data_IF_515901459563
#
_entry.id   IF_515901459563
#
_cell.length_a   1.000
_cell.length_b   1.000
_cell.length_c   1.000
_cell.angle_alpha   90.00
_cell.angle_beta   90.00
_cell.angle_gamma   90.00
#
_symmetry.space_group_name_H-M   'P 1'
#
loop_
_entity.id
_entity.type
_entity.pdbx_description
1 polymer ?
#
# COMPACT_ATOMS: atom_id res chain seq x y z
N UNK A 1 -25.10 23.02 -48.67
CA UNK A 1 -25.08 23.90 -46.99
C UNK A 1 -23.60 23.18 -46.72
N UNK A 2 -22.61 24.30 -46.69
CA UNK A 2 -21.48 23.37 -45.49
C UNK A 2 -21.56 23.42 -44.53
N UNK A 3 -21.33 22.11 -43.66
CA UNK A 3 -21.77 21.89 -42.62
C UNK A 3 -20.27 22.32 -41.11
N UNK A 4 -19.93 23.51 -41.85
CA UNK A 4 -19.22 24.08 -41.10
C UNK A 4 -20.33 24.86 -39.85
N UNK A 5 -20.87 23.87 -39.19
CA UNK A 5 -21.53 24.46 -37.94
C UNK A 5 -20.56 25.12 -36.49
N UNK A 6 -20.43 26.27 -36.94
CA UNK A 6 -19.71 27.08 -36.03
C UNK A 6 -20.74 27.51 -34.86
N UNK A 7 -20.51 26.61 -33.98
CA UNK A 7 -21.51 27.45 -32.80
C UNK A 7 -20.81 28.70 -32.06
N UNK A 8 -20.87 29.55 -31.95
CA UNK A 8 -20.42 30.56 -31.59
C UNK A 8 -21.00 31.19 -29.94
N UNK A 9 -19.98 30.24 -28.76
CA UNK A 9 -19.95 30.70 -27.77
C UNK A 9 -19.86 31.91 -26.98
N UNK A 10 -20.77 32.72 -26.25
CA UNK A 10 -21.11 33.90 -25.59
C UNK A 10 -19.88 33.30 -24.50
N UNK A 11 -19.38 34.99 -23.70
CA UNK A 11 -18.68 34.96 -22.72
C UNK A 11 -19.24 34.12 -21.54
N UNK A 12 -20.26 33.77 -21.46
CA UNK A 12 -21.30 32.49 -20.39
C UNK A 12 -20.94 30.94 -20.60
N UNK A 13 -20.83 30.79 -21.66
CA UNK A 13 -20.34 29.55 -22.44
C UNK A 13 -21.56 28.91 -23.31
N UNK A 14 -21.27 27.71 -23.60
CA UNK A 14 -22.52 26.99 -24.56
C UNK A 14 -23.09 26.22 -23.80
N UNK A 15 -24.01 26.41 -24.69
CA UNK A 15 -25.17 25.48 -23.96
C UNK A 15 -26.00 24.60 -25.36
N UNK A 16 -25.23 23.50 -24.96
CA UNK A 16 -25.73 22.02 -26.47
C UNK A 16 -26.98 21.19 -25.66
N UNK A 17 -27.84 21.43 -26.02
CA UNK A 17 -29.57 20.83 -25.86
C UNK A 17 -29.15 20.12 -27.46
N UNK A 18 -28.53 18.62 -27.07
CA UNK A 18 -29.00 17.77 -27.94
C UNK A 18 -27.52 16.93 -27.51
N UNK A 19 -27.29 16.03 -28.76
CA UNK A 19 -25.94 15.01 -28.86
C UNK A 19 -24.56 15.93 -29.42
N UNK A 20 -23.62 16.34 -28.43
CA UNK A 20 -22.30 16.89 -29.28
C UNK A 20 -21.67 15.71 -29.69
N UNK A 21 -21.74 15.42 -31.61
CA UNK A 21 -20.63 14.62 -31.82
C UNK A 21 -19.53 15.42 -33.03
N UNK A 22 -18.34 15.16 -31.49
CA UNK A 22 -17.07 15.58 -32.01
C UNK A 22 -16.11 14.67 -31.55
N UNK A 23 -14.56 14.56 -31.89
CA UNK A 23 -13.52 13.47 -31.78
C UNK A 23 -12.93 14.58 -31.14
N UNK A 24 -13.01 15.52 -30.50
CA UNK A 24 -12.09 16.23 -29.69
C UNK A 24 -13.05 17.46 -28.75
N UNK A 25 -12.55 17.61 -27.47
CA UNK A 25 -13.18 18.99 -26.88
C UNK A 25 -11.80 20.11 -26.37
N UNK A 26 -11.98 20.91 -26.89
CA UNK A 26 -10.41 21.81 -26.95
C UNK A 26 -9.08 21.37 -27.21
N UNK A 27 -9.12 20.73 -28.15
CA UNK A 27 -7.97 19.36 -28.39
C UNK A 27 -7.74 17.99 -27.71
N UNK A 28 -8.47 18.04 -26.79
CA UNK A 28 -8.54 16.79 -26.18
C UNK A 28 -8.89 15.75 -26.84
N UNK A 29 -8.86 14.66 -27.32
CA UNK A 29 -9.77 13.76 -27.93
C UNK A 29 -10.12 13.39 -27.21
N UNK A 30 -11.83 12.63 -27.57
CA UNK A 30 -12.49 11.52 -26.88
C UNK A 30 -12.35 10.18 -27.62
N UNK A 31 -12.37 9.57 -27.38
CA UNK A 31 -12.27 7.53 -28.33
C UNK A 31 -13.17 6.95 -27.86
N UNK A 32 -14.72 6.57 -27.67
CA UNK A 32 -15.61 5.93 -27.23
C UNK A 32 -15.78 4.67 -28.40
N UNK A 33 -15.26 3.81 -27.32
CA UNK A 33 -15.58 2.26 -28.08
C UNK A 33 -17.19 1.79 -27.19
N UNK A 34 -18.42 2.44 -28.56
CA UNK A 34 -19.85 1.92 -28.24
C UNK A 34 -20.18 0.22 -28.05
N UNK A 35 -18.95 -0.41 -28.88
CA UNK A 35 -18.88 -1.85 -28.95
C UNK A 35 -18.90 -2.29 -27.08
N UNK A 36 -17.24 -2.15 -26.81
CA UNK A 36 -16.67 -2.71 -25.89
C UNK A 36 -17.54 -1.54 -24.45
N UNK A 37 -18.57 -0.50 -24.21
CA UNK A 37 -18.82 0.79 -23.52
C UNK A 37 -17.06 0.68 -22.68
N UNK A 38 -16.45 1.44 -23.91
CA UNK A 38 -15.37 1.47 -22.87
C UNK A 38 -14.77 3.40 -23.26
N UNK A 39 -13.98 4.18 -22.51
CA UNK A 39 -13.63 5.51 -23.44
C UNK A 39 -12.16 5.95 -22.61
N UNK A 40 -11.29 6.43 -23.72
CA UNK A 40 -9.93 6.78 -23.57
C UNK A 40 -9.53 8.15 -24.32
N UNK A 41 -9.08 9.04 -23.77
CA UNK A 41 -8.61 10.14 -24.14
C UNK A 41 -7.34 10.15 -25.33
N UNK A 42 -7.21 9.11 -25.71
CA UNK A 42 -6.23 8.69 -26.53
C UNK A 42 -6.25 7.57 -27.28
N UNK A 43 -5.82 7.40 -28.64
CA UNK A 43 -5.92 6.57 -29.48
C UNK A 43 -5.37 4.72 -29.09
N UNK A 44 -6.23 4.56 -29.01
CA UNK A 44 -6.15 2.85 -28.51
C UNK A 44 -6.71 1.87 -29.49
N UNK A 45 -6.73 2.11 -30.74
CA UNK A 45 -7.56 1.42 -31.67
C UNK A 45 -6.74 0.52 -32.14
N UNK A 46 -5.09 0.30 -31.63
CA UNK A 46 -4.61 -0.58 -32.56
C UNK A 46 -4.00 -1.76 -31.24
N UNK A 47 -4.41 -1.19 -30.38
CA UNK A 47 -4.36 -2.08 -29.04
C UNK A 47 -5.70 -2.95 -28.48
N UNK A 48 -6.50 -2.09 -28.14
CA UNK A 48 -7.97 -2.69 -28.29
C UNK A 48 -8.66 -3.63 -28.82
N UNK A 49 -8.58 -4.67 -28.61
CA UNK A 49 -9.13 -6.03 -29.28
C UNK A 49 -10.45 -6.22 -28.68
N UNK A 50 -10.43 -6.82 -28.01
CA UNK A 50 -12.16 -6.72 -27.14
C UNK A 50 -12.29 -5.99 -26.02
N UNK A 51 -11.54 -5.42 -25.24
CA UNK A 51 -11.72 -4.92 -24.18
C UNK A 51 -12.37 -4.00 -23.82
N UNK A 52 -13.39 -4.53 -22.42
CA UNK A 52 -14.93 -3.72 -22.19
C UNK A 52 -15.02 -2.97 -20.86
N UNK A 53 -15.77 -2.18 -20.88
CA UNK A 53 -16.26 -1.35 -19.57
C UNK A 53 -14.85 -0.40 -19.05
N UNK A 54 -13.55 -0.18 -20.18
CA UNK A 54 -12.81 0.59 -19.57
C UNK A 54 -13.30 1.86 -19.42
N UNK A 55 -12.45 2.54 -18.47
CA UNK A 55 -12.07 4.04 -18.80
C UNK A 55 -10.77 4.61 -18.42
N UNK A 56 -9.64 5.61 -19.47
CA UNK A 56 -8.78 5.67 -19.51
C UNK A 56 -8.91 7.58 -19.74
N UNK A 57 -8.33 8.20 -18.52
CA UNK A 57 -8.15 9.64 -18.72
C UNK A 57 -6.66 9.99 -18.82
N UNK A 58 -6.18 10.22 -19.01
CA UNK A 58 -4.39 10.83 -18.95
C UNK A 58 -3.82 10.65 -20.42
N UNK A 59 -2.94 11.15 -20.55
CA UNK A 59 -1.44 10.87 -21.59
C UNK A 59 -1.43 9.21 -20.83
N UNK A 60 -1.13 8.22 -22.39
CA UNK A 60 -0.51 7.14 -21.91
C UNK A 60 -1.14 6.26 -20.62
N UNK A 61 -2.62 6.60 -20.34
CA UNK A 61 -3.31 5.82 -19.91
C UNK A 61 -3.73 4.38 -20.00
N UNK A 62 -3.33 3.45 -19.92
CA UNK A 62 -4.05 2.14 -20.52
C UNK A 62 -3.55 2.23 -21.88
N UNK A 63 -2.25 2.83 -22.53
CA UNK A 63 -2.14 2.52 -23.90
C UNK A 63 -1.87 1.27 -24.41
N UNK A 64 -0.80 0.35 -23.60
CA UNK A 64 -1.20 -1.26 -23.81
C UNK A 64 -2.40 -2.27 -24.03
N UNK A 65 -3.78 -1.70 -23.86
CA UNK A 65 -4.64 -2.36 -23.48
C UNK A 65 -5.37 -3.38 -24.34
N UNK A 66 -5.26 -4.72 -24.24
CA UNK A 66 -5.96 -5.56 -25.37
C UNK A 66 -7.04 -5.90 -24.97
N UNK A 67 -7.15 -7.27 -23.99
CA UNK A 67 -8.46 -7.73 -23.67
C UNK A 67 -8.59 -7.80 -22.07
N UNK A 68 -8.09 -6.95 -21.23
CA UNK A 68 -8.37 -6.49 -20.13
C UNK A 68 -9.75 -5.31 -20.01
N UNK A 69 -10.60 -5.87 -18.74
CA UNK A 69 -12.03 -5.49 -18.62
C UNK A 69 -12.05 -4.73 -16.75
N UNK A 70 -13.01 -3.55 -17.32
CA UNK A 70 -13.50 -3.22 -16.13
C UNK A 70 -12.50 -1.97 -15.58
N UNK A 71 -11.69 -1.54 -16.31
CA UNK A 71 -10.17 -0.89 -15.51
C UNK A 71 -10.32 0.87 -15.48
N UNK A 72 -10.37 1.62 -14.81
CA UNK A 72 -10.26 3.02 -14.32
C UNK A 72 -8.96 2.91 -14.13
N UNK A 73 -8.12 4.11 -15.59
CA UNK A 73 -6.46 4.64 -15.57
C UNK A 73 -6.81 6.38 -15.01
N UNK A 74 -6.91 6.89 -14.42
CA UNK A 74 -6.46 8.31 -14.41
C UNK A 74 -5.06 9.07 -14.10
N UNK A 75 -4.76 9.56 -14.91
CA UNK A 75 -3.54 9.94 -15.01
C UNK A 75 -2.37 9.78 -15.82
N UNK A 76 -1.27 10.96 -15.91
CA UNK A 76 -0.27 10.17 -17.28
C UNK A 76 0.36 8.94 -16.64
N UNK A 77 0.04 8.39 -17.73
CA UNK A 77 1.12 6.66 -17.26
C UNK A 77 0.08 5.66 -16.91
N UNK A 78 -0.82 5.76 -16.02
CA UNK A 78 -1.74 5.29 -15.06
C UNK A 78 -2.23 3.84 -15.92
N UNK A 79 -1.25 2.71 -15.64
CA UNK A 79 -1.67 1.39 -16.35
C UNK A 79 -0.78 1.48 -17.92
N UNK A 80 0.10 2.22 -18.28
CA UNK A 80 0.56 2.04 -19.81
C UNK A 80 0.87 0.93 -20.04
N UNK A 81 1.12 -0.10 -19.15
CA UNK A 81 1.69 -1.58 -19.84
C UNK A 81 0.52 -2.68 -19.27
N UNK A 82 -0.73 -2.01 -18.98
CA UNK A 82 -2.10 -3.04 -18.98
C UNK A 82 -2.58 -3.41 -20.27
N UNK A 83 -2.44 -4.95 -20.37
CA UNK A 83 -2.65 -5.68 -21.37
C UNK A 83 -4.33 -6.56 -21.22
N UNK A 84 -4.04 -7.61 -20.57
CA UNK A 84 -5.30 -8.27 -19.80
C UNK A 84 -5.59 -8.56 -18.27
N UNK A 85 -4.99 -7.56 -17.73
CA UNK A 85 -5.50 -7.57 -16.69
C UNK A 85 -6.72 -6.87 -16.51
N UNK A 86 -7.67 -6.91 -15.09
CA UNK A 86 -8.85 -6.62 -15.60
C UNK A 86 -9.27 -5.86 -13.70
N UNK A 87 -10.31 -5.09 -13.88
CA UNK A 87 -11.56 -4.94 -12.54
C UNK A 87 -9.88 -4.26 -11.37
N UNK A 88 -8.96 -3.21 -12.39
CA UNK A 88 -8.30 -2.35 -11.75
C UNK A 88 -8.47 -0.84 -11.73
N UNK A 89 -8.61 -0.18 -10.43
CA UNK A 89 -8.41 1.31 -10.32
C UNK A 89 -6.94 1.54 -10.02
N UNK A 90 -6.74 2.90 -10.99
CA UNK A 90 -5.31 3.36 -10.78
C UNK A 90 -5.28 4.74 -11.20
N UNK A 91 -4.63 5.73 -10.30
CA UNK A 91 -5.36 7.04 -10.34
C UNK A 91 -4.29 7.68 -9.47
N UNK A 92 -3.13 8.54 -10.39
CA UNK A 92 -2.04 9.19 -9.96
C UNK A 92 -1.69 8.99 -11.25
N UNK A 93 -0.13 9.80 -11.16
CA UNK A 93 0.91 9.48 -12.68
C UNK A 93 2.07 8.48 -12.20
N UNK A 94 1.54 7.58 -13.31
CA UNK A 94 2.95 6.09 -13.30
C UNK A 94 1.89 4.99 -12.44
N UNK A 95 0.41 5.22 -11.67
CA UNK A 95 -0.20 4.33 -10.88
C UNK A 95 -0.16 3.50 -11.62
N UNK A 96 -0.01 1.98 -11.11
CA UNK A 96 0.46 0.83 -11.45
C UNK A 96 0.83 0.47 -13.24
N UNK A 97 2.19 1.18 -13.38
CA UNK A 97 2.66 1.49 -14.79
C UNK A 97 3.06 0.19 -15.00
N UNK A 98 3.66 -0.60 -14.44
CA UNK A 98 4.09 -1.84 -14.68
C UNK A 98 3.37 -3.37 -14.80
N UNK A 99 1.78 -3.01 -14.35
CA UNK A 99 0.81 -3.77 -14.47
C UNK A 99 0.68 -4.16 -16.31
N UNK A 100 0.33 -5.60 -16.28
CA UNK A 100 0.52 -6.13 -17.41
C UNK A 100 -0.78 -7.17 -17.70
N UNK A 101 -0.63 -8.39 -16.24
CA UNK A 101 -1.47 -8.82 -16.93
C UNK A 101 -2.42 -8.90 -14.81
N UNK A 102 -1.73 -8.36 -14.65
CA UNK A 102 -2.53 -7.85 -12.79
C UNK A 102 -3.74 -7.77 -12.77
N UNK A 103 -4.59 -8.37 -12.00
CA UNK A 103 -6.11 -7.84 -11.71
C UNK A 103 -6.44 -7.70 -10.20
N UNK A 104 -7.77 -7.02 -10.34
CA UNK A 104 -8.65 -6.17 -8.91
C UNK A 104 -7.41 -5.37 -7.72
N UNK A 105 -6.36 -4.90 -8.84
CA UNK A 105 -5.69 -4.00 -7.63
C UNK A 105 -6.11 -2.67 -7.95
N UNK A 106 -6.09 -2.05 -6.70
CA UNK A 106 -6.21 -0.40 -6.45
C UNK A 106 -4.85 0.57 -6.42
N UNK A 107 -4.77 1.44 -6.93
CA UNK A 107 -3.42 1.98 -7.06
C UNK A 107 -3.96 3.47 -6.83
N UNK A 108 -3.62 4.36 -5.69
CA UNK A 108 -4.05 5.72 -5.87
C UNK A 108 -3.36 6.45 -5.38
N UNK A 109 -2.55 7.13 -6.31
CA UNK A 109 -1.33 7.85 -5.67
C UNK A 109 -0.13 7.78 -7.27
N UNK A 110 0.72 8.86 -6.61
CA UNK A 110 1.48 9.23 -7.80
C UNK A 110 2.60 7.71 -7.53
N UNK A 111 2.85 7.16 -8.37
CA UNK A 111 3.71 5.83 -8.70
C UNK A 111 3.74 4.80 -7.36
N UNK A 112 2.08 4.39 -7.14
CA UNK A 112 1.89 3.98 -6.21
C UNK A 112 1.50 2.25 -6.98
N UNK A 113 1.66 1.14 -6.64
CA UNK A 113 1.91 0.01 -7.00
C UNK A 113 2.94 0.07 -8.79
N UNK A 114 3.74 0.59 -8.33
CA UNK A 114 4.48 1.02 -9.83
C UNK A 114 5.41 -0.17 -10.39
N UNK A 115 5.78 -1.15 -9.73
CA UNK A 115 6.96 -2.46 -10.05
C UNK A 115 6.08 -3.43 -10.04
N UNK A 116 4.50 -3.42 -9.42
CA UNK A 116 3.66 -4.97 -10.07
C UNK A 116 3.59 -5.19 -11.17
N UNK A 117 3.36 -6.44 -11.95
CA UNK A 117 3.76 -6.52 -13.26
C UNK A 117 2.18 -7.61 -13.28
N UNK A 118 2.11 -8.82 -12.82
CA UNK A 118 1.15 -9.95 -13.29
C UNK A 118 0.23 -10.72 -12.40
N UNK A 119 0.40 -9.50 -10.80
CA UNK A 119 -0.82 -10.35 -10.00
C UNK A 119 -0.98 -9.08 -9.09
N UNK A 120 -2.27 -9.83 -8.67
CA UNK A 120 -3.27 -8.95 -8.11
C UNK A 120 -3.85 -8.89 -6.68
N UNK A 121 -5.11 -8.15 -6.33
CA UNK A 121 -5.47 -8.29 -5.25
C UNK A 121 -4.74 -7.47 -4.17
N UNK A 122 -3.52 -6.20 -4.80
CA UNK A 122 -3.33 -5.20 -3.58
C UNK A 122 -4.61 -3.84 -3.78
N UNK A 123 -3.89 -2.99 -2.47
CA UNK A 123 -4.38 -1.69 -2.11
C UNK A 123 -3.66 -1.51 -1.61
N UNK A 124 -3.32 -0.07 -2.57
CA UNK A 124 -1.99 1.15 -2.82
C UNK A 124 -2.02 2.36 -3.13
N UNK A 125 -2.97 2.95 -1.30
CA UNK A 125 -3.07 4.56 -2.01
C UNK A 125 -1.96 4.81 -1.19
N UNK A 126 -1.50 6.07 -1.72
CA UNK A 126 -0.94 7.33 -1.17
C UNK A 126 0.70 7.28 -2.25
N UNK A 127 1.22 8.19 -2.18
CA UNK A 127 2.75 8.28 -3.07
C UNK A 127 3.41 7.32 -2.75
N UNK A 128 3.98 6.64 -3.65
CA UNK A 128 4.74 5.45 -3.53
C UNK A 128 4.35 4.52 -2.39
N UNK A 129 2.96 4.01 -2.52
CA UNK A 129 2.09 2.92 -1.53
C UNK A 129 3.20 1.56 -2.38
N UNK A 130 3.84 0.85 -2.09
CA UNK A 130 3.84 -0.78 -2.50
C UNK A 130 4.68 -0.64 -3.88
N UNK A 131 4.98 0.70 -3.49
CA UNK A 131 5.99 1.01 -5.11
C UNK A 131 6.76 0.16 -5.71
N UNK A 132 7.81 -1.06 -4.89
CA UNK A 132 8.59 -1.92 -5.30
C UNK A 132 8.08 -3.60 -5.50
N UNK A 133 6.44 -3.32 -4.96
CA UNK A 133 5.88 -4.30 -5.03
C UNK A 133 5.83 -5.25 -6.75
N UNK A 134 6.32 -6.67 -6.53
CA UNK A 134 5.90 -7.38 -7.51
C UNK A 134 6.63 -8.97 -6.89
N UNK A 135 5.75 -9.46 -6.27
CA UNK A 135 4.68 -11.03 -5.47
C UNK A 135 5.40 -12.30 -6.20
N UNK A 136 5.06 -11.90 -7.32
CA UNK A 136 5.42 -13.53 -8.34
C UNK A 136 3.48 -14.11 -7.73
N UNK A 137 3.11 -13.68 -7.24
CA UNK A 137 1.74 -14.26 -6.91
C UNK A 137 0.49 -12.94 -6.59
N UNK A 138 -0.56 -13.45 -6.33
CA UNK A 138 -1.48 -12.57 -5.79
C UNK A 138 -1.40 -12.41 -4.26
N UNK A 139 -0.96 -11.48 -3.98
CA UNK A 139 0.08 -10.53 -2.55
C UNK A 139 -1.12 -10.35 -1.64
N UNK A 140 -2.39 -10.04 -2.11
CA UNK A 140 -2.89 -9.17 -0.94
C UNK A 140 -2.80 -8.42 0.01
N UNK A 141 -1.85 -7.23 -0.03
CA UNK A 141 -1.60 -6.47 0.23
C UNK A 141 -2.40 -5.38 0.54
N UNK A 142 -2.26 -4.42 2.07
CA UNK A 142 -3.24 -3.28 1.61
C UNK A 142 -1.90 -2.40 2.38
N UNK A 143 -1.83 -1.02 1.64
CA UNK A 143 -1.01 0.36 1.86
C UNK A 143 -1.55 1.38 2.09
N UNK A 144 -1.45 1.80 3.02
CA UNK A 144 -2.26 3.62 2.34
C UNK A 144 -1.40 4.43 3.59
N UNK A 145 -0.61 5.50 2.99
CA UNK A 145 -0.52 6.45 3.50
C UNK A 145 0.92 6.64 2.26
N UNK A 146 2.12 7.68 2.65
CA UNK A 146 2.76 8.29 1.83
C UNK A 146 3.76 6.88 1.94
N UNK A 147 4.47 6.76 1.03
CA UNK A 147 5.96 5.57 1.45
C UNK A 147 5.47 4.47 2.27
N UNK A 148 3.72 3.88 2.11
CA UNK A 148 3.55 2.67 3.03
C UNK A 148 4.00 1.55 2.47
N UNK A 149 4.81 0.52 2.91
CA UNK A 149 5.29 -0.83 2.52
C UNK A 149 6.44 -0.17 1.14
N UNK A 150 6.57 0.78 0.92
CA UNK A 150 7.73 1.13 -0.65
C UNK A 150 8.51 0.45 -0.65
N UNK A 151 9.44 -0.50 0.39
CA UNK A 151 9.90 -1.65 0.07
C UNK A 151 9.79 -3.06 -0.33
N UNK A 152 8.27 -3.32 -0.01
CA UNK A 152 7.96 -4.84 -0.35
C UNK A 152 7.85 -5.08 -2.05
N UNK A 153 8.89 -6.04 -1.71
CA UNK A 153 8.74 -6.70 -2.69
C UNK A 153 7.83 -7.97 -3.63
N UNK A 154 8.51 -9.49 -2.29
CA UNK A 154 7.83 -10.37 -2.43
C UNK A 154 6.59 -10.97 -1.66
N UNK A 155 6.67 -10.12 -0.39
CA UNK A 155 6.22 -9.74 1.11
C UNK A 155 4.47 -10.02 0.61
N UNK A 156 3.46 -10.85 1.31
CA UNK A 156 2.22 -10.75 1.19
C UNK A 156 1.73 -10.77 2.33
N UNK A 157 -0.13 -10.31 2.20
CA UNK A 157 -0.98 -10.41 3.02
C UNK A 157 -0.86 -9.35 4.48
N UNK A 158 0.30 -8.41 4.06
CA UNK A 158 0.71 -7.44 4.98
C UNK A 158 -0.84 -6.49 5.26
N UNK A 159 -1.03 -5.59 5.56
CA UNK A 159 -1.49 -4.67 6.10
C UNK A 159 -1.19 -3.57 7.07
N UNK A 160 -0.62 -2.51 5.87
CA UNK A 160 0.36 -1.40 6.41
C UNK A 160 -0.45 -0.30 6.11
N UNK A 161 -0.82 0.68 7.16
CA UNK A 161 -1.51 1.57 7.15
C UNK A 161 -0.69 3.23 8.74
N UNK A 162 -0.12 3.93 7.49
CA UNK A 162 -0.12 5.25 8.10
C UNK A 162 1.43 5.56 7.15
N UNK A 163 1.75 6.26 7.46
CA UNK A 163 2.82 7.28 6.59
C UNK A 163 4.48 6.48 7.12
N UNK A 164 5.01 5.90 6.15
CA UNK A 164 6.37 5.06 6.23
C UNK A 164 5.71 3.74 7.43
N UNK A 165 4.53 3.24 7.21
CA UNK A 165 4.12 2.08 7.52
C UNK A 165 5.05 1.10 6.85
N UNK A 166 5.93 -0.01 8.14
CA UNK A 166 6.76 -0.98 7.17
C UNK A 166 7.10 -0.61 5.53
N UNK A 167 7.87 0.79 5.86
CA UNK A 167 8.92 1.03 4.87
C UNK A 167 10.16 0.08 4.35
N UNK A 168 10.55 -0.23 5.24
CA UNK A 168 11.50 -1.13 4.92
C UNK A 168 11.36 -2.90 4.62
N UNK A 169 9.98 -2.72 4.90
CA UNK A 169 9.60 -3.99 4.67
C UNK A 169 10.33 -5.21 3.17
N UNK A 170 11.07 -6.50 3.16
CA UNK A 170 11.03 -6.57 1.85
C UNK A 170 10.22 -7.91 1.45
N UNK A 171 10.21 -8.83 1.97
CA UNK A 171 9.56 -10.13 1.95
C UNK A 171 8.78 -10.66 2.93
N UNK A 172 8.62 -9.81 4.07
CA UNK A 172 8.09 -10.26 5.52
C UNK A 172 6.34 -10.33 5.44
N UNK A 173 5.26 -11.33 5.58
CA UNK A 173 4.65 -11.88 5.29
C UNK A 173 3.69 -11.60 6.51
N UNK A 174 2.48 -11.28 6.53
CA UNK A 174 0.98 -11.47 7.36
C UNK A 174 1.61 -10.25 8.80
N UNK A 175 2.08 -9.41 8.26
CA UNK A 175 2.27 -8.58 9.01
C UNK A 175 1.00 -6.88 9.35
N UNK A 176 0.68 -6.78 10.46
CA UNK A 176 -0.24 -5.62 10.45
C UNK A 176 0.64 -4.61 10.99
N UNK A 177 0.39 -3.20 10.41
CA UNK A 177 1.28 -2.14 10.64
C UNK A 177 0.95 -1.04 10.80
N UNK A 178 -0.37 -0.31 12.05
CA UNK A 178 -0.96 0.84 11.67
C UNK A 178 -0.72 2.06 12.52
N UNK A 179 -0.19 2.78 11.74
CA UNK A 179 0.61 3.84 12.76
C UNK A 179 2.15 5.01 11.62
N UNK A 180 1.81 5.99 11.87
CA UNK A 180 3.06 6.48 11.49
C UNK A 180 4.96 5.88 12.29
N UNK A 181 5.66 5.75 11.20
CA UNK A 181 6.79 4.56 11.73
C UNK A 181 6.35 3.30 12.84
N UNK A 182 4.86 2.51 12.59
CA UNK A 182 4.89 1.25 12.85
C UNK A 182 5.29 0.31 11.55
N UNK A 183 6.26 -0.71 12.43
CA UNK A 183 7.65 -1.61 11.78
C UNK A 183 7.95 -1.00 10.54
N UNK A 184 8.34 0.04 11.37
CA UNK A 184 9.32 0.73 9.81
C UNK A 184 11.05 0.47 9.53
N UNK A 185 11.53 -0.46 10.31
CA UNK A 185 12.65 -1.41 9.61
C UNK A 185 12.77 -2.60 9.77
N UNK A 186 11.76 -3.36 9.75
CA UNK A 186 11.57 -4.77 9.49
C UNK A 186 11.47 -4.87 8.27
N UNK A 187 12.66 -6.05 8.10
CA UNK A 187 12.53 -6.43 6.68
C UNK A 187 11.79 -8.03 6.19
N UNK A 188 12.27 -8.94 6.90
CA UNK A 188 12.42 -10.23 6.64
C UNK A 188 11.41 -10.97 7.70
N UNK A 189 10.58 -10.47 8.63
CA UNK A 189 9.68 -11.07 9.95
C UNK A 189 8.65 -11.30 9.63
N UNK A 190 8.12 -12.17 9.83
CA UNK A 190 6.55 -12.21 9.90
C UNK A 190 5.46 -12.45 10.81
N UNK A 191 4.12 -12.15 10.54
CA UNK A 191 3.32 -12.48 11.63
C UNK A 191 3.56 -11.29 13.00
N UNK A 192 3.79 -9.71 12.99
CA UNK A 192 3.57 -9.08 13.84
C UNK A 192 2.29 -8.17 13.63
N UNK A 193 1.86 -7.57 14.96
CA UNK A 193 1.51 -6.64 14.86
C UNK A 193 1.61 -5.20 15.54
N UNK A 194 1.86 -4.59 14.86
CA UNK A 194 2.63 -2.68 15.25
C UNK A 194 1.40 -2.12 15.19
N UNK A 195 0.99 -1.66 16.45
CA UNK A 195 -0.20 -0.29 16.07
C UNK A 195 0.30 0.61 16.73
N UNK A 196 0.52 1.50 16.39
CA UNK A 196 0.51 3.30 17.35
C UNK A 196 1.90 3.92 16.60
N UNK A 197 1.68 5.25 16.75
CA UNK A 197 3.34 5.64 16.05
C UNK A 197 4.62 4.97 16.81
N UNK A 198 5.40 4.87 16.02
CA UNK A 198 6.76 4.18 16.62
C UNK A 198 6.64 2.47 17.12
N UNK A 199 5.44 2.04 17.09
CA UNK A 199 5.43 0.47 17.53
C UNK A 199 6.04 -0.16 17.04
N UNK A 200 7.21 -1.03 17.55
CA UNK A 200 8.27 -2.22 16.64
C UNK A 200 9.47 -1.25 15.87
N UNK A 201 9.11 -0.13 16.05
CA UNK A 201 9.65 0.67 14.99
C UNK A 201 11.31 0.15 14.62
N UNK A 202 11.68 -0.38 15.48
CA UNK A 202 13.33 -0.48 15.06
C UNK A 202 13.47 -1.97 14.99
N UNK A 203 12.54 -2.73 15.28
CA UNK A 203 12.23 -3.89 14.38
C UNK A 203 13.30 -4.85 13.44
N UNK A 204 14.38 -5.21 13.53
CA UNK A 204 14.88 -5.99 12.48
C UNK A 204 15.20 -7.54 12.10
N UNK A 205 14.09 -8.28 12.01
CA UNK A 205 15.13 -9.88 11.93
C UNK A 205 15.26 -10.29 10.96
N UNK A 206 16.89 -10.63 10.20
CA UNK A 206 17.69 -10.38 9.23
C UNK A 206 17.30 -11.76 8.16
N UNK A 207 16.34 -12.78 8.67
CA UNK A 207 16.05 -14.32 8.15
C UNK A 207 14.09 -13.93 8.05
N UNK A 208 13.83 -15.07 7.20
CA UNK A 208 12.76 -15.28 7.22
C UNK A 208 12.54 -16.21 8.69
N UNK A 209 11.70 -15.11 9.35
CA UNK A 209 11.65 -16.03 10.50
C UNK A 209 10.02 -15.33 11.42
N UNK A 210 8.93 -16.28 11.71
CA UNK A 210 7.86 -16.20 12.92
C UNK A 210 8.25 -15.37 14.01
N UNK A 211 8.11 -14.07 14.14
CA UNK A 211 8.48 -13.20 14.87
C UNK A 211 7.11 -13.53 16.05
N UNK A 212 6.12 -12.75 15.62
CA UNK A 212 4.59 -13.02 16.74
C UNK A 212 4.94 -12.00 17.35
N UNK A 213 5.62 -10.94 17.29
CA UNK A 213 5.49 -9.75 18.39
C UNK A 213 4.07 -8.98 18.25
N UNK A 214 3.61 -9.05 19.66
CA UNK A 214 2.30 -8.13 19.28
C UNK A 214 2.55 -6.45 20.15
N UNK A 215 2.55 -5.37 19.16
CA UNK A 215 2.87 -4.04 20.56
C UNK A 215 1.79 -3.10 19.65
N UNK A 216 1.00 -2.85 21.32
CA UNK A 216 -0.13 -1.82 20.91
C UNK A 216 0.17 -0.68 21.93
N UNK A 217 0.29 0.38 21.25
CA UNK A 217 0.81 1.87 21.66
C UNK A 217 1.52 2.78 20.76
N UNK A 218 1.71 3.93 21.50
CA UNK A 218 2.46 4.94 21.26
C UNK A 218 4.27 4.73 21.53
N UNK A 219 5.12 4.44 21.08
CA UNK A 219 6.68 3.44 20.94
C UNK A 219 6.08 2.37 21.65
N UNK A 220 5.48 1.13 21.51
CA UNK A 220 4.75 0.17 22.33
C UNK A 220 6.77 -0.84 21.70
N UNK A 221 7.03 -1.16 22.44
CA UNK A 221 8.34 -1.97 21.81
C UNK A 221 9.41 -1.29 21.07
N UNK A 222 9.78 -0.22 20.87
CA UNK A 222 9.77 0.89 20.10
C UNK A 222 11.88 0.08 19.59
N UNK A 223 12.05 0.13 20.70
CA UNK A 223 13.68 -0.91 20.74
C UNK A 223 13.92 -2.48 20.42
N UNK A 224 12.42 -3.29 20.26
CA UNK A 224 12.56 -4.58 20.03
C UNK A 224 13.54 -4.55 18.76
N UNK A 225 14.69 -5.03 18.44
CA UNK A 225 15.46 -5.80 17.29
C UNK A 225 15.27 -6.62 17.03
N UNK A 226 15.94 -7.72 17.90
CA UNK A 226 15.26 -9.21 16.87
C UNK A 226 14.87 -10.38 18.22
N UNK A 227 14.30 -9.93 19.30
CA UNK A 227 13.58 -9.97 20.03
C UNK A 227 11.74 -10.62 19.80
N UNK A 228 11.68 -12.19 19.95
CA UNK A 228 10.41 -12.73 19.25
C UNK A 228 9.18 -13.42 20.45
N UNK A 229 8.05 -13.25 19.90
CA UNK A 229 7.37 -13.76 20.68
C UNK A 229 6.71 -12.96 21.82
N UNK A 230 6.96 -11.19 21.64
CA UNK A 230 6.40 -10.61 22.70
C UNK A 230 5.09 -10.32 22.54
N UNK A 231 4.51 -9.84 24.12
CA UNK A 231 3.33 -9.48 23.77
C UNK A 231 3.87 -8.03 24.85
N UNK A 232 3.58 -6.82 23.76
CA UNK A 232 3.93 -4.95 24.56
C UNK A 232 2.37 -4.72 24.44
N UNK A 233 1.54 -3.72 25.48
CA UNK A 233 0.39 -2.92 25.33
C UNK A 233 0.84 -1.99 26.41
N UNK A 234 0.74 -1.05 25.55
CA UNK A 234 0.56 0.33 26.27
C UNK A 234 1.50 1.55 25.68
N UNK A 235 1.49 2.74 26.22
CA UNK A 235 2.28 3.64 25.68
C UNK A 235 3.47 3.32 26.48
N UNK A 236 5.16 3.31 25.20
CA UNK A 236 6.21 3.41 25.92
C UNK A 236 6.59 1.60 26.52
N UNK A 237 5.35 0.50 27.10
CA UNK A 237 5.20 -1.01 27.25
C UNK A 237 6.91 -1.21 26.36
N UNK A 238 7.56 -1.72 27.11
CA UNK A 238 8.77 -2.32 26.69
C UNK A 238 9.68 -1.84 26.18
N UNK A 239 9.98 -0.09 26.07
CA UNK A 239 10.42 0.31 25.08
C UNK A 239 11.81 0.10 25.14
N UNK A 240 12.84 -0.15 26.10
CA UNK A 240 14.04 -0.15 26.24
C UNK A 240 14.31 -2.38 25.49
N UNK A 241 13.27 -2.44 25.48
CA UNK A 241 13.43 -4.23 25.08
C UNK A 241 14.01 -4.51 23.72
N UNK A 242 15.44 -4.90 23.47
CA UNK A 242 15.76 -5.63 22.61
C UNK A 242 16.08 -6.77 21.71
N UNK A 243 16.62 -7.82 22.19
CA UNK A 243 16.68 -9.21 21.94
C UNK A 243 16.01 -9.93 22.93
N UNK A 244 15.17 -9.07 23.96
CA UNK A 244 14.22 -10.27 24.84
C UNK A 244 13.36 -11.11 24.10
N UNK A 245 12.84 -12.16 24.63
CA UNK A 245 11.76 -13.11 23.78
C UNK A 245 10.67 -13.37 25.41
N UNK A 246 9.65 -13.63 24.48
CA UNK A 246 8.48 -14.28 25.13
C UNK A 246 8.33 -13.13 26.42
N UNK A 247 8.53 -11.91 26.60
CA UNK A 247 7.83 -10.65 27.53
C UNK A 247 6.49 -10.50 27.08
N UNK A 248 5.58 -10.54 28.51
CA UNK A 248 4.22 -9.84 28.19
C UNK A 248 4.61 -8.66 28.94
N UNK A 249 4.28 -7.12 28.54
CA UNK A 249 4.49 -6.12 29.15
C UNK A 249 3.02 -5.34 28.74
N UNK A 250 2.33 -5.23 29.41
CA UNK A 250 0.85 -4.46 29.67
C UNK A 250 0.59 -3.54 30.43
N UNK A 251 0.37 -2.35 30.05
CA UNK A 251 0.11 -1.43 30.81
C UNK A 251 1.66 0.08 30.29
N UNK A 252 1.05 1.31 30.57
CA UNK A 252 1.69 2.07 30.31
C UNK A 252 3.41 2.24 30.81
N UNK A 253 4.79 2.05 30.15
CA UNK A 253 5.96 1.90 30.87
C UNK A 253 5.82 0.43 31.33
N UNK A 254 5.13 -0.26 31.20
CA UNK A 254 5.56 -1.70 31.93
C UNK A 254 6.55 -2.04 31.28
N UNK A 255 7.32 -2.62 32.00
CA UNK A 255 8.95 -3.48 31.66
C UNK A 255 10.09 -2.56 30.79
N UNK A 256 9.64 -1.19 30.99
CA UNK A 256 10.34 -0.33 30.29
C UNK A 256 12.00 -0.04 30.75
N UNK A 257 12.52 -0.92 31.32
CA UNK A 257 13.98 -0.38 31.15
C UNK A 257 14.75 -1.91 30.96
N UNK A 258 14.10 -2.83 31.12
CA UNK A 258 14.48 -4.57 30.18
C UNK A 258 15.09 -4.44 29.22
N UNK A 259 16.49 -4.39 28.39
CA UNK A 259 16.73 -4.44 27.20
C UNK A 259 17.00 -6.12 26.86
N UNK A 260 17.30 -6.97 27.28
CA UNK A 260 17.76 -8.53 27.15
C UNK A 260 16.89 -9.62 27.50
N UNK A 261 16.31 -9.37 28.49
CA UNK A 261 15.41 -10.58 29.87
C UNK A 261 14.26 -10.80 28.95
N UNK A 262 13.78 -12.16 29.09
CA UNK A 262 12.94 -13.07 28.53
C UNK A 262 12.16 -13.60 29.37
N UNK A 263 10.81 -14.19 28.83
CA UNK A 263 9.65 -15.07 30.34
C UNK A 263 9.40 -14.02 31.05
N UNK A 264 9.42 -12.69 30.91
CA UNK A 264 9.26 -11.45 31.84
C UNK A 264 7.79 -11.59 31.96
N UNK A 265 6.32 -11.35 33.10
CA UNK A 265 5.24 -10.70 32.92
C UNK A 265 5.23 -9.67 33.56
N UNK A 266 5.11 -8.83 33.38
CA UNK A 266 4.62 -6.98 33.97
C UNK A 266 3.49 -6.62 33.10
N UNK A 267 2.04 -6.72 34.59
CA UNK A 267 0.84 -5.93 33.95
C UNK A 267 0.43 -5.13 34.75
N UNK A 268 0.45 -3.71 34.27
CA UNK A 268 -0.03 -2.53 35.28
C UNK A 268 1.11 -1.63 34.73
N UNK A 269 0.56 -0.23 35.50
CA UNK A 269 0.96 1.08 35.02
C UNK A 269 2.86 0.79 35.64
N UNK A 270 3.72 0.68 35.17
CA UNK A 270 5.20 1.03 35.75
C UNK A 270 5.26 -0.42 36.23
N UNK A 271 4.98 -1.25 35.59
CA UNK A 271 4.85 -2.80 36.69
C UNK A 271 6.58 -3.54 35.82
N UNK A 272 7.44 -3.93 36.74
CA UNK A 272 8.76 -4.25 36.47
C UNK A 272 9.21 -2.82 35.67
N UNK A 273 9.46 -1.80 36.16
CA UNK A 273 9.61 -0.75 35.39
C UNK A 273 11.21 -0.43 35.05
N UNK A 274 11.96 -0.48 36.66
CA UNK A 274 13.27 -1.05 36.62
C UNK A 274 13.79 -1.91 36.83
N UNK A 275 13.66 -3.20 35.95
CA UNK A 275 13.66 -4.57 36.27
C UNK A 275 14.69 -4.31 35.11
N UNK A 276 16.19 -4.40 35.06
CA UNK A 276 17.11 -4.95 34.24
C UNK A 276 18.12 -6.05 34.33
N UNK A 277 17.46 -7.11 34.61
CA UNK A 277 18.47 -8.26 35.21
C UNK A 277 18.28 -9.78 34.92
N UNK A 278 18.17 -9.43 32.72
CA UNK A 278 18.12 -10.75 31.80
C UNK A 278 17.17 -11.28 32.01
N UNK A 279 17.52 -12.70 32.17
CA UNK A 279 16.04 -14.17 31.90
C UNK A 279 16.16 -14.14 33.01
N UNK A 280 14.33 -13.80 33.80
CA UNK A 280 14.39 -13.88 35.44
C UNK A 280 13.12 -14.20 35.76
N UNK A 281 12.30 -14.56 34.69
CA UNK A 281 10.81 -15.25 34.81
C UNK A 281 10.14 -14.64 35.88
N UNK A 282 10.04 -13.17 35.68
CA UNK A 282 9.62 -12.22 36.72
C UNK A 282 8.18 -11.71 36.76
N UNK A 283 7.39 -12.11 37.12
CA UNK A 283 5.59 -11.94 37.12
C UNK A 283 5.47 -10.39 38.44
N UNK A 284 4.96 -9.34 37.82
CA UNK A 284 4.18 -8.32 38.78
C UNK A 284 2.89 -7.97 38.05
#
# INVERSE_FOLDING_TARGET
VDSSNILLANATGLAVTGTVTGTSFNGIPFFTDTTNNSMYTHDVSGTDDTAENNTAYGFAAMDAITTGDSNVAIGKGAGTALTTGGSNVLVGKDAGDSLTTGARNVAIGTDALQSENGHGRNVAIGHEALFSQDAGVDAYNVAIGYQTGVSVTTGFQNTLVGSLAGDALTEGNSNTALGYFALSSETLGDRNVAIGQGALKLQNNTSDTDVYNVAVGFEAGKNVSTGVQNVIIGGQAGNALTTGTRNIAIGQSALSSEDTGSHNVAIGHLALQDQDAGDAYNVA
#
